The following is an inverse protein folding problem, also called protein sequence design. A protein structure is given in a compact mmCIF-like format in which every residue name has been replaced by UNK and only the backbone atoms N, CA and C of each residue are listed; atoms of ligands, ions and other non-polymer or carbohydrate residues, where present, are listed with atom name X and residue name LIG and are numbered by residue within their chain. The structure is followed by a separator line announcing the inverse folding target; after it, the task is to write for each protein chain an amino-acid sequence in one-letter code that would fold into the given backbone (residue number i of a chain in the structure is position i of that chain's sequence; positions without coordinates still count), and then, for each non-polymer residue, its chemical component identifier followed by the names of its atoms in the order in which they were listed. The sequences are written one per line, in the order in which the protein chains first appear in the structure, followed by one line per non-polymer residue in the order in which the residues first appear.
data_IF_838723874416
#
_entry.id   IF_838723874416
#
_cell.length_a   1.000
_cell.length_b   1.000
_cell.length_c   1.000
_cell.angle_alpha   90.00
_cell.angle_beta   90.00
_cell.angle_gamma   90.00
#
_symmetry.space_group_name_H-M   'P 1'
#
loop_
_entity.id
_entity.type
_entity.pdbx_description
1 polymer ?
#
# COMPACT_ATOMS: atom_id res chain seq x y z
N UNK A 1 21.03 14.95 10.52
CA UNK A 1 21.49 13.57 11.29
C UNK A 1 21.87 14.35 12.92
N UNK A 2 21.43 13.34 13.93
CA UNK A 2 21.92 14.10 15.23
C UNK A 2 22.06 12.60 16.15
N UNK A 3 22.48 12.25 17.12
CA UNK A 3 22.49 11.45 18.52
C UNK A 3 21.49 11.87 18.95
N UNK A 4 20.77 11.38 19.68
CA UNK A 4 19.92 11.39 20.66
C UNK A 4 20.34 10.41 22.01
N UNK A 5 20.47 11.11 22.67
CA UNK A 5 21.00 10.88 24.23
C UNK A 5 19.51 10.37 25.27
N UNK A 6 19.12 9.03 25.43
CA UNK A 6 19.18 8.51 26.52
C UNK A 6 19.15 8.29 27.87
N UNK A 7 18.89 7.53 28.62
CA UNK A 7 19.19 7.10 30.15
C UNK A 7 20.48 6.57 30.25
N UNK A 8 20.76 5.48 29.65
CA UNK A 8 21.35 4.72 29.49
C UNK A 8 21.79 4.14 27.95
N UNK A 9 21.18 4.55 26.71
CA UNK A 9 21.66 4.35 25.95
C UNK A 9 21.47 5.91 24.78
N UNK A 10 22.49 5.60 23.39
CA UNK A 10 21.95 6.76 22.72
C UNK A 10 21.54 6.35 21.25
N UNK A 11 20.82 6.72 20.38
CA UNK A 11 20.44 6.30 19.58
C UNK A 11 20.45 7.36 18.11
N UNK A 12 20.76 6.89 16.81
CA UNK A 12 20.47 7.80 15.89
C UNK A 12 19.15 8.28 15.57
N UNK A 13 19.41 9.22 15.70
CA UNK A 13 17.87 10.13 15.09
C UNK A 13 18.53 10.97 13.73
N UNK A 14 17.36 11.39 12.69
CA UNK A 14 17.19 11.67 11.71
C UNK A 14 16.21 12.94 11.63
N UNK A 15 16.77 14.11 11.24
CA UNK A 15 15.73 15.21 11.39
C UNK A 15 15.37 15.87 9.81
N UNK A 16 14.16 15.67 9.32
CA UNK A 16 13.91 16.26 8.04
C UNK A 16 12.79 17.08 8.20
N UNK A 17 12.90 18.15 6.86
CA UNK A 17 12.01 19.55 7.03
C UNK A 17 11.72 19.55 5.45
N UNK A 18 10.27 19.36 5.71
CA UNK A 18 9.30 19.20 4.78
C UNK A 18 8.61 20.63 3.82
N UNK A 19 9.18 21.27 3.03
CA UNK A 19 8.53 22.41 3.15
C UNK A 19 7.13 22.06 1.36
N UNK A 20 6.21 22.58 1.57
CA UNK A 20 5.03 22.31 0.28
C UNK A 20 4.29 22.95 0.51
N UNK A 21 3.03 23.15 -0.40
CA UNK A 21 2.14 23.81 -1.06
C UNK A 21 2.74 25.16 -1.84
N UNK A 22 2.04 25.69 -2.67
CA UNK A 22 1.87 26.81 -3.82
C UNK A 22 2.58 28.06 -2.62
N UNK A 23 3.86 28.07 -2.72
CA UNK A 23 4.84 28.71 -2.78
C UNK A 23 6.08 28.29 -1.32
N UNK A 24 5.87 27.16 -1.18
CA UNK A 24 6.20 26.60 0.03
C UNK A 24 6.31 27.05 1.30
N UNK A 25 4.78 27.86 1.32
CA UNK A 25 4.32 28.49 2.28
C UNK A 25 3.57 27.26 3.61
N UNK A 26 3.51 25.80 3.39
CA UNK A 26 3.66 25.05 4.56
C UNK A 26 5.11 24.23 4.74
N UNK A 27 4.98 24.24 5.97
CA UNK A 27 6.20 23.02 6.47
C UNK A 27 6.28 22.13 7.59
N UNK A 28 6.71 21.17 7.43
CA UNK A 28 6.26 19.98 7.98
C UNK A 28 7.67 19.68 8.77
N UNK A 29 7.98 19.31 9.51
CA UNK A 29 9.19 18.69 10.36
C UNK A 29 9.14 17.51 11.17
N UNK A 30 9.67 16.53 10.86
CA UNK A 30 9.61 15.05 11.55
C UNK A 30 11.00 14.70 11.56
N UNK A 31 11.10 14.07 13.07
CA UNK A 31 12.33 13.25 13.55
C UNK A 31 11.72 11.79 13.34
N UNK A 32 13.11 10.85 13.30
CA UNK A 32 12.64 9.23 13.41
C UNK A 32 13.87 8.60 13.47
N UNK A 33 14.02 7.40 13.68
CA UNK A 33 15.17 6.94 14.03
C UNK A 33 15.36 6.26 12.64
N UNK A 34 16.51 5.94 12.18
CA UNK A 34 16.61 5.12 11.10
C UNK A 34 16.88 3.56 11.09
N UNK A 35 15.79 3.16 10.22
CA UNK A 35 16.00 1.37 10.27
C UNK A 35 17.40 1.08 10.27
N UNK A 36 17.47 0.11 11.60
CA UNK A 36 19.13 -0.63 11.20
C UNK A 36 20.04 0.36 11.34
N UNK A 37 20.15 0.96 12.66
CA UNK A 37 20.86 1.91 13.20
C UNK A 37 20.96 1.15 14.39
N UNK A 38 22.42 1.00 14.91
CA UNK A 38 23.13 1.09 15.67
C UNK A 38 23.14 1.70 16.81
N UNK A 39 22.10 1.08 18.32
CA UNK A 39 22.14 1.24 19.71
C UNK A 39 23.62 1.67 20.28
N UNK A 40 24.00 2.66 20.65
CA UNK A 40 25.30 2.57 21.29
C UNK A 40 24.84 2.80 23.15
N UNK A 41 26.04 2.29 23.69
CA UNK A 41 26.21 2.40 25.39
C UNK A 41 26.27 4.33 25.37
N UNK A 42 25.91 4.70 26.34
CA UNK A 42 26.59 6.28 26.47
C UNK A 42 28.16 6.58 26.94
N UNK A 43 28.63 5.54 26.59
CA UNK A 43 29.86 5.46 26.85
C UNK A 43 30.84 5.41 25.85
N UNK A 44 29.79 4.06 24.77
CA UNK A 44 30.49 3.88 23.70
C UNK A 44 30.26 5.35 22.85
N UNK A 45 29.30 6.40 22.85
CA UNK A 45 28.87 6.77 22.15
C UNK A 45 30.13 8.19 21.77
N UNK A 46 30.72 8.41 23.16
CA UNK A 46 31.47 9.20 22.95
C UNK A 46 32.83 8.80 22.36
N UNK A 47 33.08 7.61 21.78
CA UNK A 47 34.05 7.27 20.65
C UNK A 47 33.98 6.85 19.85
N UNK A 48 32.54 7.54 19.33
CA UNK A 48 32.09 7.43 17.65
C UNK A 48 33.12 8.63 16.77
N UNK A 49 33.66 8.15 16.36
CA UNK A 49 34.47 9.09 15.01
C UNK A 49 33.68 9.79 14.15
N UNK A 50 33.87 11.16 13.97
CA UNK A 50 33.61 12.30 12.86
C UNK A 50 33.38 11.16 12.01
N UNK A 51 34.39 10.14 11.04
CA UNK A 51 34.12 9.47 10.03
C UNK A 51 33.41 8.42 9.92
N UNK A 52 33.05 8.01 11.05
CA UNK A 52 31.74 6.68 11.35
C UNK A 52 30.63 7.55 11.16
N UNK A 53 30.58 8.57 11.60
CA UNK A 53 28.82 9.62 12.05
C UNK A 53 29.05 9.98 10.29
N UNK A 54 30.29 10.64 9.07
CA UNK A 54 29.75 10.97 8.05
C UNK A 54 29.68 9.46 6.90
N UNK A 55 29.75 8.47 7.29
CA UNK A 55 29.82 7.63 6.66
C UNK A 55 28.76 6.65 6.57
N UNK A 56 27.91 6.81 8.39
CA UNK A 56 26.76 6.37 8.51
C UNK A 56 25.75 7.36 7.59
N UNK A 57 26.07 8.60 7.73
CA UNK A 57 25.08 9.68 7.55
C UNK A 57 24.95 9.49 6.39
N UNK A 58 26.52 9.71 4.75
CA UNK A 58 25.50 9.10 3.89
C UNK A 58 25.39 7.90 3.53
N UNK A 59 25.12 6.53 3.69
CA UNK A 59 24.99 5.59 3.82
C UNK A 59 23.17 5.94 3.72
N UNK A 60 22.99 6.12 4.98
CA UNK A 60 21.67 6.55 5.35
C UNK A 60 20.65 7.66 4.30
N UNK A 61 21.55 8.50 4.01
CA UNK A 61 21.24 9.16 3.39
C UNK A 61 21.09 9.52 1.63
N UNK A 62 22.03 8.58 0.95
CA UNK A 62 21.58 7.36 -0.26
C UNK A 62 20.47 6.52 -0.27
N UNK A 63 20.23 6.06 1.13
CA UNK A 63 19.28 4.66 0.82
C UNK A 63 17.69 5.78 1.23
N UNK A 64 17.84 6.43 1.73
CA UNK A 64 16.80 7.45 1.94
C UNK A 64 16.50 8.49 0.47
N UNK A 65 17.38 8.27 -0.31
CA UNK A 65 17.21 8.99 -1.54
C UNK A 65 16.74 8.10 -2.72
N UNK A 66 17.07 6.93 -2.16
CA UNK A 66 16.95 5.72 -3.13
C UNK A 66 15.01 4.81 -2.81
N UNK A 67 14.99 5.08 -1.89
CA UNK A 67 13.60 5.09 -1.05
C UNK A 67 12.50 5.95 -1.44
N UNK A 68 12.83 7.22 -2.24
CA UNK A 68 12.07 8.39 -2.24
C UNK A 68 11.02 8.44 -1.87
N UNK A 69 11.37 9.61 -0.57
CA UNK A 69 10.61 10.38 1.07
C UNK A 69 9.63 11.29 -0.28
N UNK A 70 8.29 10.25 -0.40
CA UNK A 70 7.23 11.29 -0.78
C UNK A 70 6.40 11.65 -0.24
N UNK A 71 6.28 12.84 0.50
CA UNK A 71 5.36 13.60 0.83
C UNK A 71 3.78 13.60 0.23
N UNK A 72 2.89 13.02 0.72
CA UNK A 72 1.49 13.63 0.30
C UNK A 72 1.33 14.44 0.62
N UNK A 73 0.68 15.13 -0.61
CA UNK A 73 0.08 16.75 -0.34
C UNK A 73 -1.02 16.79 0.61
N UNK A 74 -1.97 15.63 0.60
CA UNK A 74 -2.98 15.96 1.92
C UNK A 74 -3.06 15.30 2.69
N UNK A 75 -2.09 14.62 3.03
CA UNK A 75 -1.47 14.22 4.35
C UNK A 75 0.28 14.18 4.67
N UNK A 76 0.32 15.62 5.16
CA UNK A 76 2.08 15.89 5.44
C UNK A 76 2.19 14.57 6.73
N UNK A 77 1.30 14.64 7.70
CA UNK A 77 1.40 14.17 8.76
C UNK A 77 1.71 12.06 8.36
N UNK A 78 1.63 11.94 6.96
CA UNK A 78 2.02 10.29 6.68
C UNK A 78 3.23 10.55 5.99
N UNK A 79 4.34 11.41 6.04
CA UNK A 79 5.91 11.75 5.82
C UNK A 79 6.51 10.55 6.21
N UNK A 80 6.04 9.15 6.93
CA UNK A 80 6.58 8.09 7.17
C UNK A 80 6.93 7.08 6.23
N UNK A 81 7.59 6.66 5.59
CA UNK A 81 8.62 6.13 4.71
C UNK A 81 7.24 4.79 4.93
N UNK A 82 6.21 4.51 4.06
CA UNK A 82 5.20 3.71 3.74
C UNK A 82 5.72 2.36 3.58
N UNK A 83 5.74 1.78 4.92
CA UNK A 83 6.38 0.84 5.20
C UNK A 83 5.56 -0.26 4.64
N UNK A 84 4.33 0.38 4.29
CA UNK A 84 3.51 -0.87 3.94
C UNK A 84 3.85 -1.34 2.30
N UNK A 85 3.96 0.33 1.59
CA UNK A 85 4.88 -0.39 0.27
C UNK A 85 6.11 -1.12 0.17
N UNK A 86 6.82 -0.38 0.54
CA UNK A 86 7.94 -1.42 0.52
C UNK A 86 7.97 -2.99 1.22
N UNK A 87 7.23 -3.59 2.00
CA UNK A 87 6.96 -4.96 2.63
C UNK A 87 6.04 -5.57 1.61
N UNK A 88 5.85 -5.00 1.06
CA UNK A 88 4.56 -5.34 -0.02
C UNK A 88 2.89 -5.66 0.44
N UNK A 89 2.95 -5.67 2.16
CA UNK A 89 1.65 -5.51 3.07
C UNK A 89 0.59 -5.47 2.10
N UNK A 90 0.61 -3.90 1.56
CA UNK A 90 -0.64 -3.33 0.78
C UNK A 90 -1.08 -4.30 -0.48
N UNK A 91 -0.63 -5.19 -0.87
CA UNK A 91 -1.09 -6.08 -2.20
C UNK A 91 -1.63 -7.51 -1.38
N UNK A 92 -1.78 -7.61 -0.26
CA UNK A 92 -2.39 -8.92 0.38
C UNK A 92 -3.74 -7.92 0.96
N UNK A 93 -3.35 -7.00 1.46
CA UNK A 93 -5.15 -6.08 1.87
C UNK A 93 -5.67 -5.88 0.50
N UNK A 94 -4.79 -5.53 0.01
CA UNK A 94 -6.10 -4.98 -1.61
C UNK A 94 -6.15 -6.24 -2.52
N UNK A 95 -5.33 -7.12 -2.12
CA UNK A 95 -5.76 -8.91 -2.85
C UNK A 95 -7.09 -9.50 -2.38
N UNK A 96 -6.88 -9.44 -1.14
CA UNK A 96 -8.03 -10.01 -0.42
C UNK A 96 -9.45 -9.28 -0.48
N UNK A 97 -9.47 -7.90 -0.73
CA UNK A 97 -10.60 -7.12 -1.09
C UNK A 97 -10.87 -7.51 -2.42
N UNK A 98 -10.13 -7.12 -3.56
CA UNK A 98 -10.43 -7.69 -4.97
C UNK A 98 -10.92 -8.68 -5.07
N UNK A 99 -10.69 -9.95 -4.30
CA UNK A 99 -10.91 -11.36 -4.18
C UNK A 99 -12.57 -11.36 -3.39
N UNK A 100 -12.71 -10.81 -2.44
CA UNK A 100 -14.03 -10.51 -1.97
C UNK A 100 -15.24 -10.14 -2.65
N UNK A 101 -14.89 -8.79 -3.30
CA UNK A 101 -15.95 -8.32 -4.30
C UNK A 101 -16.13 -9.10 -5.57
N UNK A 102 -15.06 -9.43 -5.97
CA UNK A 102 -14.93 -10.03 -7.46
C UNK A 102 -15.72 -11.61 -6.80
N UNK A 103 -15.71 -12.44 -5.89
CA UNK A 103 -16.06 -13.74 -5.29
C UNK A 103 -17.45 -13.31 -4.86
N UNK A 104 -17.93 -12.41 -4.17
CA UNK A 104 -19.41 -11.85 -4.24
C UNK A 104 -20.00 -11.52 -5.08
N UNK A 105 -19.89 -11.91 -5.93
CA UNK A 105 -20.38 -11.01 -7.32
C UNK A 105 -20.65 -11.93 -8.25
N UNK A 106 -19.34 -13.20 -8.15
CA UNK A 106 -19.57 -14.32 -8.91
C UNK A 106 -20.75 -15.03 -8.44
N UNK A 107 -21.01 -14.90 -6.80
CA UNK A 107 -21.62 -15.66 -5.44
C UNK A 107 -23.16 -15.38 -6.15
N UNK A 108 -23.65 -13.97 -6.57
CA UNK A 108 -24.19 -13.61 -6.47
C UNK A 108 -25.13 -13.33 -7.70
N UNK A 109 -24.18 -13.87 -8.66
CA UNK A 109 -24.92 -13.99 -9.93
C UNK A 109 -25.30 -15.68 -10.41
N UNK A 110 -24.28 -16.18 -9.33
CA UNK A 110 -24.80 -17.67 -9.70
C UNK A 110 -26.03 -17.84 -8.67
N UNK A 111 -26.14 -17.56 -7.30
CA UNK A 111 -27.68 -17.73 -7.06
C UNK A 111 -28.77 -16.96 -7.63
N UNK A 112 -28.80 -15.72 -8.38
CA UNK A 112 -29.29 -15.17 -8.84
C UNK A 112 -29.89 -16.36 -10.38
N UNK A 113 -28.55 -17.05 -11.03
CA UNK A 113 -28.96 -17.64 -12.11
C UNK A 113 -29.72 -19.03 -11.66
N UNK A 114 -29.34 -19.75 -10.58
CA UNK A 114 -29.89 -20.88 -10.23
C UNK A 114 -31.29 -20.81 -9.53
N UNK A 115 -32.21 -19.12 -9.37
CA UNK A 115 -33.09 -19.07 -9.49
C UNK A 115 -34.24 -19.93 -10.68
N UNK A 116 -35.08 -20.90 -9.64
CA UNK A 116 -36.18 -21.91 -10.19
C UNK A 116 -36.74 -20.56 -11.16
N UNK A 117 -37.26 -19.58 -11.07
CA UNK A 117 -38.38 -19.18 -11.91
C UNK A 117 -37.23 -18.29 -13.53
N UNK A 118 -36.16 -18.25 -13.12
CA UNK A 118 -35.05 -18.38 -14.77
C UNK A 118 -35.12 -19.37 -15.40
N UNK A 119 -35.48 -20.46 -15.04
CA UNK A 119 -35.41 -21.81 -15.56
C UNK A 119 -36.32 -21.61 -16.21
N UNK A 120 -37.90 -21.40 -15.60
CA UNK A 120 -38.89 -21.58 -15.73
C UNK A 120 -39.33 -20.06 -16.92
N UNK A 121 -38.78 -19.29 -17.41
CA UNK A 121 -37.69 -18.76 -18.23
C UNK A 121 -37.63 -18.81 -19.93
N UNK A 122 -36.14 -19.99 -19.82
CA UNK A 122 -35.98 -20.75 -20.87
C UNK A 122 -36.67 -21.21 -21.46
N UNK A 123 -38.04 -22.01 -20.28
CA UNK A 123 -38.53 -23.28 -20.96
C UNK A 123 -39.82 -22.75 -22.12
N UNK A 124 -40.59 -21.60 -21.78
CA UNK A 124 -41.24 -21.40 -23.20
C UNK A 124 -40.30 -20.42 -24.28
N UNK A 125 -39.17 -19.89 -23.96
CA UNK A 125 -38.18 -19.32 -24.87
C UNK A 125 -37.92 -20.41 -25.64
N UNK A 126 -37.16 -21.79 -25.29
CA UNK A 126 -37.13 -22.42 -25.93
C UNK A 126 -37.99 -23.16 -27.11
N UNK A 127 -39.21 -23.70 -26.03
CA UNK A 127 -40.28 -23.81 -26.64
C UNK A 127 -40.87 -23.18 -28.18
N UNK A 128 -40.89 -21.73 -27.97
CA UNK A 128 -41.62 -21.03 -28.94
C UNK A 128 -40.09 -20.94 -30.32
N UNK A 129 -39.04 -21.16 -29.66
CA UNK A 129 -37.87 -21.48 -30.75
C UNK A 129 -38.15 -22.56 -31.63
N UNK A 130 -38.03 -23.69 -30.41
CA UNK A 130 -38.69 -25.13 -31.37
C UNK A 130 -39.31 -25.01 -32.13
N UNK A 131 -40.67 -24.57 -31.87
CA UNK A 131 -41.75 -24.61 -32.78
C UNK A 131 -41.68 -23.74 -34.05
N UNK A 132 -40.93 -22.62 -33.74
CA UNK A 132 -40.48 -21.85 -35.17
C UNK A 132 -39.53 -22.70 -36.18
N UNK A 133 -38.39 -23.39 -35.62
CA UNK A 133 -37.59 -24.42 -36.30
C UNK A 133 -38.48 -25.49 -36.96
N UNK A 134 -39.58 -26.28 -36.09
CA UNK A 134 -40.25 -26.94 -36.73
C UNK A 134 -41.03 -26.66 -38.00
N UNK A 135 -41.88 -25.49 -37.49
CA UNK A 135 -42.37 -24.88 -39.01
C UNK A 135 -41.53 -24.57 -40.02
N UNK A 136 -40.29 -24.46 -39.98
CA UNK A 136 -39.76 -23.54 -41.04
C UNK A 136 -38.90 -25.22 -41.93
N UNK A 137 -39.33 -26.24 -41.17
CA UNK A 137 -38.84 -27.24 -41.48
C UNK A 137 -39.87 -28.48 -42.53
N UNK A 138 -40.99 -27.98 -42.25
CA UNK A 138 -42.15 -28.45 -42.66
C UNK A 138 -42.98 -27.40 -43.74
N UNK A 139 -42.12 -26.63 -44.01
CA UNK A 139 -43.06 -25.42 -45.06
C UNK A 139 -42.10 -25.64 -46.55
N UNK A 140 -41.32 -26.56 -46.55
CA UNK A 140 -40.43 -27.18 -47.85
C UNK A 140 -41.22 -28.12 -48.86
#
# INVERSE_FOLDING_TARGET
MSLRYGKSSVTWEARALFRYGAGQTQQYDTTWQPAGSPAYSRSAASNISHEQFVAFTKTYCSAAANDGLRVSSMFPGIARRNEAVVGGAWVREIGFGLFAVVGGLVLCAAGISLLPWIEERKKPAMNRKAWRARNRVSGS
#
